data_IF_060750241612
#
_entry.id   IF_060750241612
#
_cell.length_a   1.000
_cell.length_b   1.000
_cell.length_c   1.000
_cell.angle_alpha   90.00
_cell.angle_beta   90.00
_cell.angle_gamma   90.00
#
_symmetry.space_group_name_H-M   'P 1'
#
loop_
_entity.id
_entity.type
_entity.pdbx_description
1 polymer ?
#
# COMPACT_ATOMS: atom_id res chain seq x y z
N UNK A 1 -7.69 12.99 -29.91
CA UNK A 1 -7.29 11.88 -28.96
C UNK A 1 -6.13 12.33 -27.73
N UNK A 2 -6.76 13.39 -27.06
CA UNK A 2 -6.17 14.60 -26.08
C UNK A 2 -5.87 13.76 -24.70
N UNK A 3 -4.36 13.27 -24.53
CA UNK A 3 -4.13 12.58 -23.00
C UNK A 3 -4.18 14.08 -22.32
N UNK A 4 -5.12 13.52 -21.60
CA UNK A 4 -5.27 13.97 -20.45
C UNK A 4 -4.32 13.54 -19.64
N UNK A 5 -3.25 13.94 -19.53
CA UNK A 5 -2.11 13.94 -18.98
C UNK A 5 -3.04 14.58 -17.34
N UNK A 6 -3.62 13.54 -16.77
CA UNK A 6 -4.32 14.06 -15.24
C UNK A 6 -2.91 14.20 -14.07
N UNK A 7 -3.05 15.49 -14.22
CA UNK A 7 -2.28 16.67 -12.86
C UNK A 7 -2.11 15.67 -12.01
N UNK A 8 -1.09 15.12 -11.95
CA UNK A 8 -0.10 14.45 -10.60
C UNK A 8 -0.64 15.32 -9.69
N UNK A 9 -2.14 15.56 -8.67
CA UNK A 9 -2.16 16.43 -7.45
C UNK A 9 -0.94 15.53 -6.44
N UNK A 10 0.25 15.80 -6.97
CA UNK A 10 0.99 14.95 -5.32
C UNK A 10 0.93 16.03 -4.07
N UNK A 11 0.18 15.35 -3.19
CA UNK A 11 -0.64 15.77 -1.95
C UNK A 11 0.78 16.66 -1.21
N UNK A 12 0.92 18.29 -0.99
CA UNK A 12 1.66 18.93 -0.17
C UNK A 12 1.96 18.74 1.16
N UNK A 13 2.52 16.90 1.73
CA UNK A 13 2.72 16.41 2.54
C UNK A 13 3.99 16.05 2.06
N UNK A 14 5.11 16.58 2.67
CA UNK A 14 6.51 15.91 2.90
C UNK A 14 6.51 14.53 3.35
N UNK A 15 5.46 14.02 4.21
CA UNK A 15 5.50 12.37 4.45
C UNK A 15 5.22 11.75 3.13
N UNK A 16 3.99 12.31 2.67
CA UNK A 16 3.27 10.98 1.76
C UNK A 16 3.95 11.19 0.42
N UNK A 17 5.02 12.52 0.23
CA UNK A 17 5.95 12.26 -0.93
C UNK A 17 7.08 11.37 -0.56
N UNK A 18 7.23 11.41 0.71
CA UNK A 18 8.57 10.31 1.20
C UNK A 18 7.97 9.28 1.02
N UNK A 19 6.94 8.42 1.44
CA UNK A 19 6.34 7.52 1.76
C UNK A 19 6.14 6.96 -0.36
N UNK A 20 5.40 7.37 -0.96
CA UNK A 20 5.75 7.61 -2.84
C UNK A 20 7.13 7.22 -2.88
N UNK A 21 8.23 8.15 -3.31
CA UNK A 21 9.54 7.39 -3.42
C UNK A 21 9.53 6.30 -3.20
N UNK A 22 9.84 6.02 -1.57
CA UNK A 22 9.92 4.67 -1.16
C UNK A 22 9.50 3.70 -1.45
N UNK A 23 8.06 3.87 -2.12
CA UNK A 23 7.27 2.46 -2.48
C UNK A 23 8.16 2.39 -3.99
N UNK A 24 8.40 3.31 -4.63
CA UNK A 24 9.34 3.31 -6.11
C UNK A 24 10.89 2.93 -6.46
N UNK A 25 11.39 3.56 -5.05
CA UNK A 25 12.57 2.85 -4.65
C UNK A 25 12.28 1.32 -4.00
N UNK A 26 11.79 0.71 -3.59
CA UNK A 26 11.13 -0.93 -3.61
C UNK A 26 10.59 -1.91 -4.97
N UNK A 27 9.49 -0.74 -5.17
CA UNK A 27 9.61 -1.53 -7.21
C UNK A 27 10.34 -1.70 -7.79
N UNK A 28 11.54 -0.29 -8.02
CA UNK A 28 12.83 -0.66 -8.51
C UNK A 28 13.63 -1.92 -8.20
N UNK A 29 13.73 -2.08 -6.84
CA UNK A 29 14.69 -2.94 -6.14
C UNK A 29 13.66 -4.42 -6.58
N UNK A 30 12.72 -4.28 -6.53
CA UNK A 30 11.73 -5.79 -6.59
C UNK A 30 12.35 -6.12 -8.28
N UNK A 31 12.08 -5.20 -8.96
CA UNK A 31 12.07 -5.15 -10.69
C UNK A 31 13.85 -6.01 -10.81
N UNK A 32 14.64 -5.13 -10.52
CA UNK A 32 15.76 -5.22 -10.53
C UNK A 32 16.14 -7.22 -10.14
N UNK A 33 15.60 -7.52 -8.40
CA UNK A 33 15.76 -8.59 -8.04
C UNK A 33 15.15 -9.56 -8.55
N UNK A 34 14.19 -9.47 -9.53
CA UNK A 34 13.05 -10.06 -10.85
C UNK A 34 14.37 -10.45 -11.66
N UNK A 35 14.50 -9.21 -12.59
CA UNK A 35 15.44 -9.58 -13.49
C UNK A 35 16.63 -10.74 -13.33
N UNK A 36 17.28 -10.70 -11.98
CA UNK A 36 18.54 -11.00 -11.67
C UNK A 36 18.04 -12.86 -11.50
N UNK A 37 17.08 -12.96 -10.81
CA UNK A 37 16.19 -14.07 -10.78
C UNK A 37 15.93 -14.94 -12.05
N UNK A 38 15.45 -14.45 -13.13
CA UNK A 38 15.11 -14.63 -14.43
C UNK A 38 16.51 -15.35 -15.41
N UNK A 39 18.09 -14.14 -14.98
CA UNK A 39 18.90 -14.09 -15.43
C UNK A 39 19.77 -15.72 -15.08
N UNK A 40 19.32 -16.01 -13.64
CA UNK A 40 20.12 -17.30 -13.20
C UNK A 40 18.95 -18.52 -13.37
N UNK A 41 17.64 -18.08 -13.75
CA UNK A 41 16.99 -19.36 -14.00
C UNK A 41 16.81 -19.95 -15.27
N UNK A 42 17.85 -19.22 -16.11
CA UNK A 42 17.65 -19.49 -18.13
C UNK A 42 19.36 -19.90 -17.28
N UNK A 43 20.17 -20.10 -16.76
CA UNK A 43 21.42 -20.02 -16.75
C UNK A 43 21.76 -21.27 -16.10
N UNK A 44 21.05 -22.26 -14.85
CA UNK A 44 20.73 -23.09 -13.59
C UNK A 44 18.96 -23.04 -13.64
N UNK A 45 18.67 -24.14 -14.06
CA UNK A 45 16.90 -24.19 -13.81
C UNK A 45 17.34 -25.22 -12.98
N UNK A 46 16.87 -25.00 -11.69
CA UNK A 46 16.60 -25.76 -10.33
C UNK A 46 15.49 -24.77 -9.61
N UNK A 47 14.65 -26.07 -8.90
CA UNK A 47 13.82 -25.76 -7.49
C UNK A 47 13.60 -24.63 -6.95
N UNK A 48 15.17 -24.29 -6.38
CA UNK A 48 15.27 -23.01 -5.79
C UNK A 48 14.97 -21.83 -6.41
N UNK A 49 15.20 -22.04 -7.53
CA UNK A 49 15.88 -20.62 -8.92
C UNK A 49 13.85 -20.49 -8.96
N UNK A 50 13.28 -21.35 -9.12
CA UNK A 50 11.75 -21.15 -9.68
C UNK A 50 10.93 -20.76 -8.18
N UNK A 51 11.60 -21.03 -7.34
CA UNK A 51 10.60 -20.72 -5.93
C UNK A 51 11.37 -19.03 -5.53
N UNK A 52 12.58 -19.25 -6.02
CA UNK A 52 12.74 -17.43 -5.59
C UNK A 52 12.73 -16.68 -6.98
N UNK A 53 11.81 -16.80 -8.10
CA UNK A 53 11.50 -15.88 -8.81
C UNK A 53 10.15 -16.12 -8.64
N UNK A 54 9.05 -16.88 -8.04
CA UNK A 54 7.80 -16.79 -7.62
C UNK A 54 7.84 -15.76 -6.57
N UNK A 55 8.87 -16.07 -5.44
CA UNK A 55 8.68 -15.06 -4.24
C UNK A 55 8.65 -13.68 -4.93
N UNK A 56 10.04 -13.44 -5.85
CA UNK A 56 10.02 -11.91 -6.23
C UNK A 56 8.54 -11.40 -6.68
N UNK A 57 7.97 -12.12 -7.93
CA UNK A 57 6.76 -11.67 -8.19
C UNK A 57 5.59 -11.84 -7.11
N UNK A 58 5.53 -12.15 -6.11
CA UNK A 58 4.74 -12.16 -5.21
C UNK A 58 4.73 -10.77 -4.49
N UNK A 59 6.27 -10.18 -4.19
CA UNK A 59 6.56 -8.91 -3.63
C UNK A 59 6.16 -8.31 -4.43
N UNK A 60 6.63 -8.26 -5.98
CA UNK A 60 5.88 -7.16 -6.98
C UNK A 60 4.35 -6.86 -6.53
N UNK A 61 3.92 -7.59 -6.39
CA UNK A 61 2.42 -7.67 -6.56
C UNK A 61 1.80 -6.62 -4.84
N UNK A 62 2.36 -7.48 -3.84
CA UNK A 62 3.00 -6.18 -2.81
C UNK A 62 3.17 -5.27 -2.95
N UNK A 63 4.49 -4.65 -3.49
CA UNK A 63 4.44 -3.64 -3.71
C UNK A 63 3.62 -2.37 -4.65
N UNK A 64 2.72 -2.87 -5.49
CA UNK A 64 2.15 -2.30 -6.36
C UNK A 64 0.94 -2.18 -5.45
N UNK A 65 0.29 -3.19 -4.72
CA UNK A 65 -0.54 -2.94 -3.49
C UNK A 65 -0.43 -1.78 -2.61
N UNK A 66 1.00 -1.36 -2.40
CA UNK A 66 1.05 -0.52 -1.48
C UNK A 66 1.29 0.92 -2.27
N UNK A 67 1.12 1.02 -3.24
CA UNK A 67 1.26 1.95 -4.16
C UNK A 67 -0.07 2.60 -4.23
N UNK A 68 -0.79 1.55 -5.09
CA UNK A 68 -2.77 1.45 -5.30
C UNK A 68 -2.94 1.71 -3.61
N UNK A 69 -2.97 1.60 -2.82
CA UNK A 69 -3.07 1.87 -1.16
C UNK A 69 -2.68 3.51 -0.85
N UNK A 70 -1.61 3.64 -1.30
CA UNK A 70 -1.36 4.98 -1.25
C UNK A 70 -2.12 6.05 -1.93
N UNK A 71 -2.17 5.87 -3.37
CA UNK A 71 -2.58 6.44 -3.87
C UNK A 71 -4.14 6.59 -4.30
N UNK A 72 -4.98 5.64 -3.95
CA UNK A 72 -6.33 5.88 -3.28
C UNK A 72 -6.96 5.49 -1.98
N UNK A 73 -5.51 5.80 -0.97
CA UNK A 73 -5.33 6.00 0.61
C UNK A 73 -6.46 4.99 0.67
N UNK A 74 -6.63 3.62 0.75
CA UNK A 74 -6.97 2.57 1.24
C UNK A 74 -6.24 2.19 2.20
N UNK A 75 -6.62 1.95 3.29
CA UNK A 75 -5.84 1.75 4.80
C UNK A 75 -5.72 -0.21 4.66
N UNK A 76 -6.36 -0.68 4.31
CA UNK A 76 -6.36 -2.11 4.05
C UNK A 76 -5.34 -2.63 3.47
N UNK A 77 -4.83 -1.92 2.45
CA UNK A 77 -3.62 -2.21 1.17
C UNK A 77 -2.44 -1.98 2.34
N UNK A 78 -2.50 -0.75 2.45
CA UNK A 78 -1.16 -0.24 3.59
C UNK A 78 -0.74 -1.53 4.65
N UNK A 79 -2.37 -1.71 5.18
CA UNK A 79 -1.97 -2.75 6.82
C UNK A 79 -1.36 -4.28 5.95
N UNK A 80 -2.09 -4.85 4.81
CA UNK A 80 -1.90 -5.84 4.25
C UNK A 80 -0.06 -5.79 4.28
N UNK A 81 0.38 -4.48 3.17
CA UNK A 81 1.99 -4.77 3.12
C UNK A 81 2.31 -3.84 4.58
N UNK A 82 2.09 -3.62 5.49
CA UNK A 82 2.81 -3.66 6.41
C UNK A 82 2.76 -5.35 6.95
N UNK A 83 2.09 -5.84 7.09
CA UNK A 83 1.83 -7.10 8.10
C UNK A 83 3.12 -8.10 7.19
N UNK A 84 3.23 -8.01 5.72
CA UNK A 84 3.66 -8.68 5.30
C UNK A 84 4.78 -8.59 4.90
N UNK A 85 5.37 -7.28 4.65
CA UNK A 85 6.95 -6.22 5.17
C UNK A 85 7.36 -6.83 6.54
N UNK A 86 6.44 -6.87 7.55
CA UNK A 86 7.09 -6.87 8.97
C UNK A 86 7.60 -8.40 9.14
N UNK A 87 6.80 -9.45 8.21
CA UNK A 87 7.06 -10.68 8.53
C UNK A 87 8.22 -10.92 7.73
N UNK A 88 8.52 -10.44 6.44
CA UNK A 88 10.17 -10.15 5.82
C UNK A 88 11.02 -10.05 6.34
N UNK A 89 10.75 -8.72 7.40
CA UNK A 89 12.13 -7.91 8.06
C UNK A 89 12.62 -9.22 8.94
N UNK A 90 11.34 -9.81 9.56
CA UNK A 90 11.48 -10.60 11.09
C UNK A 90 12.44 -11.92 10.20
N UNK A 91 11.78 -12.56 9.35
CA UNK A 91 12.99 -13.62 8.56
C UNK A 91 14.22 -13.37 8.49
N UNK A 92 14.33 -11.98 7.60
CA UNK A 92 15.87 -11.24 7.21
C UNK A 92 16.63 -11.39 8.65
N UNK A 93 16.29 -11.02 9.94
CA UNK A 93 16.36 -10.85 11.29
C UNK A 93 16.97 -12.52 12.14
N UNK A 94 16.06 -13.37 11.62
CA UNK A 94 16.36 -14.92 11.78
C UNK A 94 17.56 -15.45 10.79
N UNK A 95 17.54 -15.13 10.19
CA UNK A 95 18.02 -15.43 8.83
C UNK A 95 19.85 -14.44 9.24
N UNK A 96 20.28 -13.71 9.67
CA UNK A 96 21.38 -12.91 9.76
C UNK A 96 21.75 -13.61 11.56
N UNK A 97 20.98 -14.07 11.88
CA UNK A 97 21.35 -14.69 13.49
C UNK A 97 21.98 -16.10 13.41
N UNK A 98 21.33 -16.67 12.20
CA UNK A 98 21.31 -18.27 11.57
C UNK A 98 22.75 -18.25 11.28
N UNK A 99 22.99 -17.04 10.23
CA UNK A 99 24.33 -16.81 9.12
C UNK A 99 25.41 -16.61 10.25
N UNK A 100 25.56 -15.57 10.95
CA UNK A 100 26.11 -15.58 12.28
C UNK A 100 26.79 -16.56 13.32
N UNK A 101 25.32 -17.37 13.94
CA UNK A 101 26.01 -18.41 14.90
C UNK A 101 26.61 -19.61 14.13
N UNK A 102 26.16 -19.96 13.16
CA UNK A 102 26.69 -20.95 11.83
C UNK A 102 27.82 -21.12 11.09
N UNK A 103 28.31 -19.39 11.65
CA UNK A 103 30.16 -19.83 10.81
C UNK A 103 30.73 -20.00 12.23
N UNK A 104 31.67 -21.08 11.80
CA UNK A 104 32.85 -21.20 12.64
C UNK A 104 33.95 -20.22 12.67
N UNK A 105 33.99 -19.62 11.68
CA UNK A 105 35.56 -19.06 11.37
C UNK A 105 35.22 -17.36 10.84
N UNK A 106 35.66 -16.56 11.81
CA UNK A 106 35.13 -15.11 11.48
C UNK A 106 36.41 -14.44 10.58
N UNK A 107 36.16 -14.86 9.14
CA UNK A 107 36.92 -14.20 8.04
C UNK A 107 35.89 -12.82 7.35
N UNK A 108 36.77 -12.08 7.01
CA UNK A 108 36.93 -11.07 6.60
C UNK A 108 35.50 -10.68 5.25
N UNK A 109 35.48 -11.81 4.55
CA UNK A 109 34.36 -11.92 3.69
C UNK A 109 33.17 -12.62 4.61
N UNK A 110 32.76 -13.06 5.32
CA UNK A 110 31.66 -13.27 5.97
C UNK A 110 31.58 -12.12 6.99
N UNK A 111 32.33 -10.99 7.44
CA UNK A 111 31.93 -10.38 8.03
C UNK A 111 31.49 -9.02 7.25
N UNK A 112 32.19 -8.95 5.81
CA UNK A 112 31.35 -8.27 4.91
C UNK A 112 30.05 -8.82 4.56
N UNK A 113 29.42 -9.94 4.10
CA UNK A 113 28.32 -10.43 3.73
C UNK A 113 27.19 -10.04 4.79
N UNK A 114 27.74 -10.57 6.76
CA UNK A 114 26.81 -9.82 7.45
C UNK A 114 26.79 -8.36 7.50
N UNK A 115 27.41 -7.71 7.24
CA UNK A 115 27.13 -5.97 7.58
C UNK A 115 26.14 -5.53 6.03
N UNK A 116 26.53 -5.89 5.03
CA UNK A 116 25.61 -6.01 3.58
C UNK A 116 24.04 -6.71 4.55
N UNK A 117 24.05 -7.48 4.78
CA UNK A 117 22.70 -7.81 5.21
C UNK A 117 22.43 -7.21 6.55
N UNK A 118 23.17 -6.73 7.25
CA UNK A 118 22.50 -5.70 8.38
C UNK A 118 21.82 -4.53 8.16
N UNK A 119 22.92 -3.94 7.08
CA UNK A 119 22.20 -2.44 6.19
C UNK A 119 20.69 -2.71 5.71
N UNK A 120 20.74 -4.04 5.04
CA UNK A 120 19.79 -4.58 4.16
C UNK A 120 18.18 -4.45 5.30
N UNK A 121 18.43 -4.73 6.42
CA UNK A 121 17.54 -5.13 7.17
C UNK A 121 17.50 -3.77 8.17
N UNK A 122 17.96 -3.00 8.16
CA UNK A 122 17.88 -1.21 8.88
C UNK A 122 17.49 -0.62 7.47
N UNK A 123 17.99 -0.71 6.51
CA UNK A 123 16.97 -0.09 5.47
C UNK A 123 15.19 -0.37 5.56
N UNK A 124 14.84 -1.84 5.22
CA UNK A 124 13.70 -1.88 5.06
C UNK A 124 12.98 -1.75 7.05
N UNK A 125 13.08 -1.34 7.78
CA UNK A 125 13.11 -1.60 9.13
C UNK A 125 12.61 0.22 8.94
N UNK A 126 13.09 1.04 8.41
CA UNK A 126 13.37 2.47 8.03
C UNK A 126 12.19 2.75 7.00
N UNK A 127 12.09 2.12 5.82
CA UNK A 127 10.64 2.13 4.65
C UNK A 127 9.45 1.70 5.81
N UNK A 128 9.55 0.70 6.40
CA UNK A 128 8.12 0.05 7.00
C UNK A 128 8.30 1.13 8.52
N UNK A 129 9.02 1.94 8.82
CA UNK A 129 8.75 3.03 10.06
C UNK A 129 7.72 3.93 9.52
N UNK A 130 8.11 4.55 7.98
CA UNK A 130 7.83 5.81 7.45
C UNK A 130 6.15 5.27 6.92
N UNK A 131 5.90 3.99 6.18
CA UNK A 131 4.68 3.81 5.93
C UNK A 131 3.43 3.52 7.38
N UNK A 132 4.55 3.21 8.10
CA UNK A 132 3.47 3.00 9.73
C UNK A 132 3.40 4.16 9.99
N UNK A 133 4.29 5.04 10.06
CA UNK A 133 3.93 6.71 10.88
C UNK A 133 3.28 7.08 9.72
N UNK A 134 2.82 6.93 8.31
CA UNK A 134 1.85 7.55 7.86
C UNK A 134 0.67 6.93 7.75
N UNK A 135 0.74 5.59 8.10
CA UNK A 135 -0.57 4.77 8.30
C UNK A 135 -0.91 5.48 9.27
N UNK A 136 -0.68 5.34 11.06
CA UNK A 136 -1.33 6.17 11.72
C UNK A 136 -1.24 7.48 11.83
N UNK A 137 -1.05 8.11 10.64
CA UNK A 137 -1.85 9.54 10.58
C UNK A 137 -3.05 9.31 9.88
N UNK A 138 -3.03 8.48 9.21
CA UNK A 138 -3.77 8.23 8.20
C UNK A 138 -5.17 7.59 9.08
N UNK A 139 -4.96 6.53 10.42
CA UNK A 139 -6.17 6.48 10.84
C UNK A 139 -6.37 7.36 11.81
N UNK A 140 -5.96 8.12 12.57
CA UNK A 140 -6.15 9.28 13.29
C UNK A 140 -7.01 10.42 12.84
N UNK A 141 -7.04 10.82 11.68
CA UNK A 141 -7.79 11.35 10.43
C UNK A 141 -9.12 10.75 10.13
N UNK A 142 -9.23 9.13 9.74
CA UNK A 142 -10.09 8.32 10.14
C UNK A 142 -10.86 8.33 11.14
N UNK A 143 -10.31 8.43 12.78
CA UNK A 143 -11.03 8.04 13.56
C UNK A 143 -11.22 9.46 14.02
N UNK A 144 -10.79 10.49 13.93
CA UNK A 144 -11.42 12.03 14.27
C UNK A 144 -12.54 12.40 13.21
N UNK A 145 -13.02 11.65 12.52
CA UNK A 145 -13.44 11.78 10.73
C UNK A 145 -15.10 11.41 11.04
N UNK A 146 -15.14 10.17 12.47
CA UNK A 146 -16.51 9.73 12.64
C UNK A 146 -17.04 8.93 11.79
N UNK A 147 -16.24 7.44 11.66
CA UNK A 147 -17.24 6.81 11.24
C UNK A 147 -18.46 6.77 9.63
N UNK A 148 -17.76 7.34 8.84
CA UNK A 148 -18.20 7.38 7.32
C UNK A 148 -17.34 7.51 6.42
N UNK A 149 -17.10 6.16 6.16
CA UNK A 149 -16.17 5.21 5.31
C UNK A 149 -17.06 3.96 4.56
N UNK A 150 -18.91 4.50 4.41
CA UNK A 150 -19.08 3.53 3.64
C UNK A 150 -18.78 3.54 2.44
N UNK A 151 -17.64 2.93 1.55
CA UNK A 151 -17.80 3.03 0.10
C UNK A 151 -18.49 2.18 -0.57
N UNK A 152 -19.99 1.83 -0.74
CA UNK A 152 -20.80 0.77 -0.74
C UNK A 152 -21.95 1.69 -1.50
N UNK A 153 -21.85 2.87 -1.86
CA UNK A 153 -22.80 3.57 -2.93
C UNK A 153 -22.17 4.85 -3.70
N UNK A 154 -22.12 4.51 -4.79
CA UNK A 154 -21.63 5.84 -5.73
C UNK A 154 -21.52 5.37 -6.95
N UNK A 155 -21.61 4.53 -7.69
CA UNK A 155 -21.50 4.09 -8.90
C UNK A 155 -23.08 3.45 -9.05
N UNK A 156 -24.32 4.13 -9.91
CA UNK A 156 -24.70 4.36 -10.90
C UNK A 156 -26.03 5.47 -10.38
N UNK A 157 -25.95 7.02 -10.42
CA UNK A 157 -27.24 7.85 -10.47
C UNK A 157 -26.54 9.06 -10.48
N UNK A 158 -26.33 9.69 -11.77
CA UNK A 158 -26.90 10.79 -12.39
C UNK A 158 -26.21 11.29 -13.43
N UNK A 159 -26.90 11.63 -14.64
CA UNK A 159 -27.08 12.54 -16.04
C UNK A 159 -27.38 11.84 -17.22
N UNK A 160 -28.18 12.18 -17.66
CA UNK A 160 -29.26 13.01 -17.91
C UNK A 160 -30.79 12.13 -18.55
N UNK A 161 -31.89 12.54 -18.78
CA UNK A 161 -32.73 13.79 -19.24
C UNK A 161 -33.75 13.93 -19.08
N UNK A 162 -34.46 15.62 -19.05
CA UNK A 162 -35.78 15.76 -18.29
C UNK A 162 -37.03 15.24 -18.97
N UNK A 163 -37.86 15.28 -18.80
CA UNK A 163 -39.29 16.22 -18.67
C UNK A 163 -40.31 16.13 -17.34
N UNK A 164 -40.71 17.37 -17.48
CA UNK A 164 -41.82 17.73 -16.87
C UNK A 164 -42.86 17.25 -16.61
N UNK A 165 -44.04 16.79 -15.71
CA UNK A 165 -44.90 17.27 -15.26
C UNK A 165 -45.96 16.77 -13.71
N UNK A 166 -46.49 17.89 -13.45
CA UNK A 166 -47.13 18.08 -12.41
C UNK A 166 -48.41 16.71 -12.61
N UNK A 167 -48.95 16.19 -11.49
CA UNK A 167 -50.11 15.88 -10.88
C UNK A 167 -49.98 15.75 -9.97
N UNK A 168 -50.31 16.64 -8.92
CA UNK A 168 -51.74 16.11 -7.91
C UNK A 168 -51.61 15.20 -6.65
N UNK A 169 -52.47 15.64 -5.80
CA UNK A 169 -53.15 15.31 -4.96
C UNK A 169 -52.50 14.44 -3.26
N UNK A 170 -51.84 15.37 -2.68
CA UNK A 170 -52.44 14.77 -0.82
C UNK A 170 -53.36 15.58 -0.24
N UNK A 171 -54.23 15.01 -0.25
CA UNK A 171 -55.53 15.24 0.79
C UNK A 171 -54.87 15.09 2.30
N UNK A 172 -55.23 15.80 3.33
CA UNK A 172 -55.71 15.47 4.78
C UNK A 172 -54.56 15.49 6.09
N UNK A 173 -55.46 16.54 6.61
CA UNK A 173 -54.96 17.03 8.28
C UNK A 173 -53.69 18.10 8.48
N UNK A 174 -54.44 18.91 8.92
CA UNK A 174 -54.61 19.13 10.34
C UNK A 174 -55.77 20.50 10.81
N UNK A 175 -56.22 19.85 11.86
CA UNK A 175 -57.41 21.55 12.29
C UNK A 175 -56.78 22.32 13.27
N UNK A 176 -57.43 22.93 13.55
CA UNK A 176 -57.37 23.75 15.01
C UNK A 176 -56.20 25.33 14.89
N UNK A 177 -57.03 25.87 14.78
CA UNK A 177 -57.25 27.20 16.06
C UNK A 177 -58.23 27.98 15.12
N UNK A 178 -59.34 28.24 15.60
CA UNK A 178 -60.36 29.08 15.46
C UNK A 178 -59.87 30.43 16.15
N UNK A 179 -59.10 31.39 15.93
CA UNK A 179 -59.37 32.39 17.12
C UNK A 179 -60.64 33.64 16.93
N UNK A 180 -61.10 33.86 18.11
CA UNK A 180 -62.26 34.70 18.40
C UNK A 180 -61.62 36.11 18.02
N UNK A 181 -62.87 37.11 17.83
CA UNK A 181 -63.15 38.76 17.72
C UNK A 181 -63.64 38.99 16.48
#
# INVERSE_FOLDING_TARGET
>A
MAFDLEEWNIPRDNLLRSCFLIAAFELLRSLYFSFSSVSVMISHTNSYSILAYLSTIAWILTVVGLFVGLWKGRPTLLVFWLLFSGFATAMDIIYLIWNVTSSPVFDVEHFKHWTILYFGIFYECTCLYLIFRYFRRLYSYCALEGGNYDWFSEEDCSKDDATETISTTSNAKISEKANEG
#
